data_IF_627979707243
#
_entry.id   IF_627979707243
#
_cell.length_a   1.000
_cell.length_b   1.000
_cell.length_c   1.000
_cell.angle_alpha   90.00
_cell.angle_beta   90.00
_cell.angle_gamma   90.00
#
_symmetry.space_group_name_H-M   'P 1'
#
loop_
_entity.id
_entity.type
_entity.pdbx_description
1 polymer ?
#
# COMPACT_ATOMS: atom_id res chain seq x y z
N UNK A 1 23.07 2.59 -45.72
CA UNK A 1 22.75 3.38 -44.17
C UNK A 1 21.98 2.90 -43.37
N UNK A 2 22.37 2.65 -42.35
CA UNK A 2 21.15 2.48 -41.41
C UNK A 2 21.52 2.91 -39.87
N UNK A 3 20.39 3.96 -39.62
CA UNK A 3 20.49 4.77 -38.59
C UNK A 3 19.89 3.91 -37.46
N UNK A 4 20.95 4.01 -36.63
CA UNK A 4 20.77 3.38 -35.05
C UNK A 4 19.95 3.99 -34.60
N UNK A 5 18.84 3.71 -34.30
CA UNK A 5 17.77 4.39 -33.05
C UNK A 5 18.04 3.59 -31.55
N UNK A 6 18.69 4.61 -31.17
CA UNK A 6 19.30 5.04 -29.72
C UNK A 6 17.99 5.26 -28.80
N UNK A 7 17.71 3.67 -27.93
CA UNK A 7 16.46 3.70 -27.02
C UNK A 7 16.63 4.38 -26.08
N UNK A 8 15.97 5.37 -25.91
CA UNK A 8 16.92 5.86 -24.09
C UNK A 8 15.74 5.42 -23.51
N UNK A 9 16.65 5.11 -22.25
CA UNK A 9 16.20 4.24 -20.85
C UNK A 9 15.10 5.17 -20.18
N UNK A 10 14.23 5.21 -20.46
CA UNK A 10 13.33 5.64 -19.40
C UNK A 10 13.02 4.70 -18.57
N UNK A 11 13.37 5.23 -17.28
CA UNK A 11 13.31 4.28 -15.86
C UNK A 11 11.92 4.49 -15.17
N UNK A 12 11.57 3.52 -15.82
CA UNK A 12 9.55 3.69 -15.37
C UNK A 12 9.93 2.83 -14.57
N UNK A 13 9.71 3.70 -13.06
CA UNK A 13 9.31 3.53 -12.11
C UNK A 13 7.75 2.52 -11.69
N UNK A 14 7.75 1.79 -12.59
CA UNK A 14 5.79 0.73 -12.14
C UNK A 14 5.95 0.54 -11.03
N UNK A 15 4.72 1.14 -10.15
CA UNK A 15 4.65 1.12 -8.93
C UNK A 15 4.26 -1.32 -8.60
N UNK A 16 3.03 -1.24 -9.39
CA UNK A 16 2.83 -2.54 -9.47
C UNK A 16 3.51 -3.63 -10.65
N UNK A 17 4.12 -5.26 -9.82
CA UNK A 17 4.53 -5.59 -10.82
C UNK A 17 3.55 -6.63 -11.57
N UNK A 18 3.46 -6.48 -12.70
CA UNK A 18 2.38 -7.20 -14.08
C UNK A 18 1.92 -8.42 -14.01
N UNK A 19 3.36 -9.58 -13.03
CA UNK A 19 2.67 -10.78 -12.48
C UNK A 19 3.77 -10.78 -11.17
N UNK A 20 2.58 -11.49 -10.12
CA UNK A 20 3.17 -11.85 -8.88
C UNK A 20 3.90 -13.15 -9.22
N UNK A 21 4.83 -13.12 -9.41
CA UNK A 21 5.82 -14.18 -9.30
C UNK A 21 6.38 -14.96 -8.09
N UNK A 22 7.06 -14.17 -7.25
CA UNK A 22 7.99 -14.23 -6.10
C UNK A 22 6.94 -13.71 -4.82
N UNK A 23 7.48 -14.33 -3.62
CA UNK A 23 7.56 -13.82 -2.44
C UNK A 23 7.44 -12.65 -2.05
N UNK A 24 8.86 -12.12 -2.54
CA UNK A 24 9.50 -11.14 -2.36
C UNK A 24 9.02 -9.64 -3.38
N UNK A 25 7.94 -10.21 -4.32
CA UNK A 25 7.14 -9.36 -5.90
C UNK A 25 5.91 -9.07 -4.14
N UNK A 26 5.39 -9.93 -4.04
CA UNK A 26 4.26 -9.99 -3.17
C UNK A 26 4.19 -9.15 -1.68
N UNK A 27 5.45 -9.26 -1.53
CA UNK A 27 5.64 -8.07 -0.19
C UNK A 27 5.70 -6.56 -0.44
N UNK A 28 6.13 -6.37 -1.56
CA UNK A 28 6.34 -5.04 -2.11
C UNK A 28 4.24 -4.69 -2.19
N UNK A 29 3.88 -6.02 -3.16
CA UNK A 29 2.91 -5.51 -3.82
C UNK A 29 1.94 -4.59 -2.25
N UNK A 30 1.84 -5.91 -1.15
CA UNK A 30 1.22 -5.61 -0.67
C UNK A 30 1.66 -4.18 0.48
N UNK A 31 2.76 -3.84 0.46
CA UNK A 31 3.14 -2.86 1.10
C UNK A 31 2.63 -1.34 0.19
N UNK A 32 2.68 -1.31 -1.12
CA UNK A 32 2.24 -0.52 -1.98
C UNK A 32 0.53 -0.32 -1.51
N UNK A 33 -0.06 -1.70 -1.61
CA UNK A 33 -1.72 -1.90 -1.82
C UNK A 33 -2.28 -0.57 -0.01
N UNK A 34 -1.68 -1.05 1.04
CA UNK A 34 -1.58 -0.41 1.92
C UNK A 34 -1.40 0.79 1.84
N UNK A 35 -0.67 1.56 1.93
CA UNK A 35 -0.19 2.69 1.00
C UNK A 35 -1.06 3.40 0.24
N UNK A 36 -1.56 3.37 -0.76
CA UNK A 36 -2.43 3.77 -1.91
C UNK A 36 -3.80 3.99 -1.11
N UNK A 37 -4.40 2.44 -0.56
CA UNK A 37 -5.50 2.46 0.46
C UNK A 37 -5.90 3.63 1.68
N UNK A 38 -4.63 3.63 2.35
CA UNK A 38 -4.66 4.57 3.54
C UNK A 38 -4.64 6.00 3.02
N UNK A 39 -3.83 6.43 1.67
CA UNK A 39 -3.61 7.82 1.26
C UNK A 39 -4.74 7.89 0.46
N UNK A 40 -5.53 7.17 -0.28
CA UNK A 40 -6.94 7.03 -0.75
C UNK A 40 -7.72 7.47 0.19
N UNK A 41 -8.21 6.64 1.50
CA UNK A 41 -8.96 7.26 2.54
C UNK A 41 -9.15 8.44 2.90
N UNK A 42 -7.52 8.83 3.31
CA UNK A 42 -7.38 9.97 3.74
C UNK A 42 -7.97 11.08 2.83
N UNK A 43 -7.65 10.81 1.50
CA UNK A 43 -7.71 12.02 0.71
C UNK A 43 -8.99 12.10 0.00
N UNK A 44 -10.21 11.28 0.05
CA UNK A 44 -11.20 11.28 -0.25
C UNK A 44 -12.32 12.20 1.07
N UNK A 45 -11.34 11.16 2.05
CA UNK A 45 -12.17 12.20 3.10
C UNK A 45 -11.93 13.34 3.81
N UNK A 46 -10.58 14.22 2.99
CA UNK A 46 -10.35 15.28 3.07
C UNK A 46 -9.56 15.80 4.27
N UNK A 47 -9.04 14.60 5.23
CA UNK A 47 -8.39 14.85 6.04
C UNK A 47 -7.24 15.61 6.40
N UNK A 48 -6.67 16.07 4.96
CA UNK A 48 -5.61 16.61 4.68
C UNK A 48 -5.40 17.17 3.58
N UNK A 49 -4.87 18.79 3.63
CA UNK A 49 -4.75 19.60 2.17
C UNK A 49 -4.15 18.86 1.29
N UNK A 50 -4.57 19.61 -0.34
CA UNK A 50 -3.93 18.52 -1.53
C UNK A 50 -2.25 18.33 -1.40
N UNK A 51 -1.99 19.94 -1.01
CA UNK A 51 -0.36 19.72 -0.58
C UNK A 51 0.51 18.32 -0.06
N UNK A 52 -0.17 17.61 0.90
CA UNK A 52 0.08 16.54 1.26
C UNK A 52 0.08 15.22 0.76
N UNK A 53 -0.44 15.65 -0.58
CA UNK A 53 -0.54 14.78 -1.15
C UNK A 53 0.46 14.81 -2.54
N UNK A 54 1.01 13.50 -3.20
CA UNK A 54 0.80 14.07 -4.69
C UNK A 54 0.48 13.03 -5.87
N UNK A 55 0.75 13.37 -6.89
CA UNK A 55 0.26 12.17 -7.87
C UNK A 55 1.49 11.25 -8.26
N UNK A 56 0.53 9.96 -8.43
CA UNK A 56 1.47 8.75 -9.30
C UNK A 56 0.59 8.00 -9.90
N UNK A 57 0.89 7.61 -10.65
CA UNK A 57 0.40 6.42 -12.07
C UNK A 57 0.39 5.05 -11.80
N UNK A 58 -0.52 4.59 -11.58
CA UNK A 58 -0.79 2.94 -11.51
C UNK A 58 -0.90 2.05 -12.30
N UNK A 59 -0.65 1.22 -13.32
CA UNK A 59 -1.66 1.16 -14.60
C UNK A 59 -2.17 1.81 -15.26
N UNK A 60 -1.57 3.60 -15.36
CA UNK A 60 -2.62 4.28 -16.43
C UNK A 60 -3.60 5.16 -15.55
N UNK A 61 -3.70 4.53 -14.20
CA UNK A 61 -4.93 5.11 -13.02
C UNK A 61 -4.31 6.28 -12.61
N UNK A 62 -4.11 7.46 -12.20
CA UNK A 62 -3.69 8.68 -11.18
C UNK A 62 -3.92 8.00 -10.02
N UNK A 63 -3.47 7.87 -8.63
CA UNK A 63 -3.57 7.81 -7.11
C UNK A 63 -2.81 8.60 -6.77
N UNK A 64 -3.76 9.35 -5.69
CA UNK A 64 -3.13 10.41 -4.73
C UNK A 64 -2.21 9.60 -3.03
N UNK A 65 -1.00 9.81 -3.52
CA UNK A 65 -0.43 9.11 -2.32
C UNK A 65 0.24 10.11 -0.93
N UNK A 66 -0.18 9.92 -0.26
CA UNK A 66 0.60 10.78 0.91
C UNK A 66 1.88 10.83 1.40
N UNK A 67 2.35 12.44 1.42
CA UNK A 67 4.14 12.32 1.16
C UNK A 67 4.37 13.08 2.54
N UNK A 68 5.12 12.99 3.01
CA UNK A 68 6.01 13.68 4.28
C UNK A 68 6.44 15.05 3.86
N UNK A 69 5.55 16.09 4.28
CA UNK A 69 5.32 17.39 4.50
C UNK A 69 5.28 18.13 5.46
N UNK A 70 6.75 19.09 5.52
CA UNK A 70 6.85 20.00 6.83
C UNK A 70 5.45 20.51 7.08
N UNK A 71 4.69 21.18 6.77
CA UNK A 71 3.73 22.05 6.93
C UNK A 71 2.23 21.25 7.15
N UNK A 72 2.61 19.91 6.99
CA UNK A 72 1.35 18.93 7.94
C UNK A 72 2.27 17.79 8.85
N UNK A 73 2.15 18.28 10.55
CA UNK A 73 2.91 17.10 11.09
C UNK A 73 1.92 15.90 10.73
N UNK A 74 0.34 16.07 10.45
CA UNK A 74 -0.33 15.07 10.89
C UNK A 74 -0.22 14.07 9.61
N UNK A 75 -0.06 14.70 8.34
CA UNK A 75 0.24 13.50 7.36
C UNK A 75 1.59 12.71 7.51
N UNK A 76 2.48 13.54 7.98
CA UNK A 76 3.66 13.19 8.39
C UNK A 76 4.29 11.59 9.32
N UNK A 77 2.99 12.00 10.01
CA UNK A 77 2.71 11.01 11.39
C UNK A 77 2.51 9.70 10.71
N UNK A 78 1.31 9.93 10.23
CA UNK A 78 0.46 8.66 9.03
C UNK A 78 1.93 7.91 8.04
N UNK A 79 2.63 8.88 7.57
CA UNK A 79 3.72 8.13 6.72
C UNK A 79 4.59 7.76 7.90
N UNK A 80 5.16 7.66 8.34
CA UNK A 80 5.92 7.49 9.51
C UNK A 80 5.33 6.37 9.91
N UNK A 81 4.02 5.88 10.48
CA UNK A 81 3.41 4.70 10.97
C UNK A 81 3.46 3.72 9.68
N UNK A 82 2.77 4.16 8.65
CA UNK A 82 3.22 3.33 7.56
C UNK A 82 4.50 2.94 7.05
N UNK A 83 5.35 3.47 7.48
CA UNK A 83 6.88 2.66 7.07
C UNK A 83 6.78 1.75 8.16
N UNK A 84 6.57 1.87 9.28
CA UNK A 84 6.45 0.77 10.79
C UNK A 84 5.82 -0.30 10.19
N UNK A 85 4.30 -0.42 9.66
CA UNK A 85 3.90 -1.27 9.21
C UNK A 85 4.33 -1.71 7.84
N UNK A 86 5.64 -1.58 6.91
CA UNK A 86 5.86 -2.29 5.65
C UNK A 86 7.37 -2.85 6.66
N UNK A 87 8.27 -2.68 8.09
CA UNK A 87 8.99 -3.35 8.45
C UNK A 87 8.38 -4.59 8.94
N UNK A 88 6.96 -4.38 10.03
CA UNK A 88 6.27 -5.39 10.27
C UNK A 88 5.90 -6.51 8.99
N UNK A 89 5.30 -6.10 8.23
CA UNK A 89 4.95 -6.72 7.17
C UNK A 89 6.13 -7.83 6.44
N UNK A 90 7.04 -6.73 5.91
CA UNK A 90 8.52 -7.66 5.82
C UNK A 90 9.00 -8.87 6.94
N UNK A 91 9.10 -8.50 8.37
CA UNK A 91 9.16 -9.04 9.24
C UNK A 91 7.86 -10.69 9.80
N UNK A 92 7.09 -10.45 8.63
CA UNK A 92 5.20 -11.19 9.07
C UNK A 92 4.81 -11.52 10.12
N UNK A 93 5.03 -10.15 11.10
CA UNK A 93 4.31 -10.04 12.43
C UNK A 93 2.73 -9.68 12.15
N UNK A 94 2.85 -8.73 11.47
CA UNK A 94 1.83 -7.59 10.83
C UNK A 94 0.42 -8.47 10.30
N UNK A 95 -0.57 -8.46 11.19
CA UNK A 95 -2.14 -9.23 10.80
C UNK A 95 -2.86 -8.29 11.08
N UNK A 96 -3.22 -7.30 11.18
CA UNK A 96 -3.97 -6.15 10.80
C UNK A 96 -3.75 -4.75 11.25
N UNK A 97 -4.26 -4.26 10.32
CA UNK A 97 -4.04 -2.73 10.58
C UNK A 97 -5.51 -2.30 10.59
N UNK A 98 -5.45 -1.20 11.55
CA UNK A 98 -7.53 -0.88 11.38
C UNK A 98 -7.07 0.80 11.50
N UNK A 99 -7.92 1.57 10.60
CA UNK A 99 -7.73 3.04 10.65
C UNK A 99 -9.03 3.57 10.98
N UNK A 100 -9.72 4.24 12.01
CA UNK A 100 -10.32 4.79 12.63
C UNK A 100 -10.83 6.13 12.46
N UNK A 101 -11.56 6.01 11.51
CA UNK A 101 -12.44 8.04 12.03
C UNK A 101 -13.46 8.64 12.80
N UNK A 102 -12.46 9.64 14.13
CA UNK A 102 -14.03 9.92 14.84
C UNK A 102 -14.31 11.62 14.31
N UNK A 103 -15.42 11.70 14.72
CA UNK A 103 -15.25 13.34 14.90
C UNK A 103 -15.82 14.06 15.35
N UNK A 104 -15.92 13.32 16.62
CA UNK A 104 -16.16 13.70 18.15
C UNK A 104 -15.26 13.64 19.33
N UNK A 105 -14.14 14.38 19.25
CA UNK A 105 -12.72 14.29 20.11
C UNK A 105 -12.83 14.09 21.23
N UNK A 106 -13.82 14.40 22.23
CA UNK A 106 -14.37 14.08 23.68
C UNK A 106 -14.90 12.57 23.42
N UNK A 107 -15.52 11.91 22.65
CA UNK A 107 -15.42 10.78 22.18
C UNK A 107 -15.03 9.85 21.88
N UNK A 108 -14.13 9.66 21.41
CA UNK A 108 -13.35 8.55 20.57
C UNK A 108 -14.12 7.23 19.97
N UNK A 109 -14.44 7.00 21.05
CA UNK A 109 -15.04 5.61 21.25
C UNK A 109 -16.41 5.65 20.18
N UNK A 110 -17.25 6.66 19.89
CA UNK A 110 -18.03 6.76 18.63
C UNK A 110 -17.42 7.19 17.28
N UNK A 111 -16.67 5.62 16.94
CA UNK A 111 -16.19 5.71 15.38
C UNK A 111 -17.16 6.01 14.33
N UNK A 112 -17.04 6.97 13.61
CA UNK A 112 -17.76 7.51 12.26
C UNK A 112 -17.87 6.73 11.43
N UNK A 113 -16.10 5.92 11.23
CA UNK A 113 -15.68 4.93 9.81
C UNK A 113 -14.78 4.28 10.22
N UNK A 114 -15.17 3.05 9.98
CA UNK A 114 -13.56 2.10 10.47
C UNK A 114 -13.43 1.17 8.93
N UNK A 115 -12.16 1.22 8.94
CA UNK A 115 -11.27 0.47 7.98
C UNK A 115 -10.09 -0.71 8.61
N UNK A 116 -10.33 -1.93 8.20
CA UNK A 116 -9.43 -2.76 8.24
C UNK A 116 -8.85 -3.69 7.53
N UNK A 117 -7.52 -3.23 7.57
CA UNK A 117 -6.62 -4.39 6.56
C UNK A 117 -6.19 -5.71 7.50
N UNK A 118 -6.82 -6.80 7.12
CA UNK A 118 -6.27 -7.87 7.44
C UNK A 118 -5.13 -8.39 6.47
N UNK A 119 -4.02 -8.92 7.14
CA UNK A 119 -2.90 -9.42 6.75
C UNK A 119 -2.72 -11.27 6.72
N UNK A 120 -2.71 -11.74 5.57
CA UNK A 120 -2.75 -13.30 5.48
C UNK A 120 -1.71 -13.37 5.21
N UNK A 121 -0.55 -14.20 6.17
CA UNK A 121 0.38 -15.15 5.20
C UNK A 121 0.61 -16.45 5.25
N UNK A 122 0.01 -16.81 3.56
CA UNK A 122 0.20 -18.35 3.27
C UNK A 122 1.72 -19.06 3.56
N UNK A 123 1.95 -19.85 4.51
CA UNK A 123 3.08 -20.74 4.57
C UNK A 123 3.49 -21.56 3.65
N UNK A 124 4.63 -21.93 3.14
CA UNK A 124 4.64 -22.92 2.17
C UNK A 124 4.19 -24.46 3.10
N UNK A 125 2.91 -24.69 2.72
CA UNK A 125 2.59 -26.46 3.17
C UNK A 125 3.35 -26.80 2.82
N UNK A 126 4.51 -27.92 3.43
CA UNK A 126 5.17 -28.80 2.21
C UNK A 126 4.17 -30.22 1.77
N UNK A 127 3.68 -29.56 0.39
CA UNK A 127 2.91 -30.60 -0.01
C UNK A 127 3.66 -30.96 -1.75
N UNK A 128 4.91 -31.77 -1.64
CA UNK A 128 4.91 -32.16 -2.95
C UNK A 128 4.20 -32.95 -4.09
N UNK A 129 3.48 -32.02 -5.06
CA UNK A 129 3.44 -32.51 -5.87
C UNK A 129 3.06 -31.50 -7.42
N UNK A 130 4.54 -32.09 -8.21
CA UNK A 130 3.86 -31.55 -9.45
C UNK A 130 3.52 -30.47 -9.89
N UNK A 131 3.96 -29.60 -10.77
CA UNK A 131 3.81 -28.35 -11.48
C UNK A 131 3.41 -26.97 -11.37
N UNK A 132 4.82 -26.26 -11.35
CA UNK A 132 4.77 -25.27 -11.66
C UNK A 132 3.40 -23.94 -11.07
N UNK A 133 4.70 -23.13 -9.96
CA UNK A 133 3.99 -22.16 -9.70
C UNK A 133 3.83 -21.87 -7.92
N UNK A 134 4.93 -21.51 -7.65
CA UNK A 134 4.99 -21.17 -6.49
C UNK A 134 4.47 -20.13 -5.72
N UNK A 135 3.35 -20.06 -5.32
CA UNK A 135 2.24 -18.53 -5.20
C UNK A 135 2.00 -18.15 -3.72
N UNK A 136 3.01 -18.01 -3.31
CA UNK A 136 2.65 -17.28 -1.63
C UNK A 136 2.20 -16.33 -2.08
N UNK A 137 0.32 -16.28 -2.23
CA UNK A 137 -0.35 -15.27 -1.69
C UNK A 137 -0.82 -14.78 -0.94
N UNK A 138 -0.18 -13.37 -0.33
CA UNK A 138 -0.46 -12.25 0.64
C UNK A 138 -1.99 -11.87 0.70
N UNK A 139 -2.86 -11.82 0.82
CA UNK A 139 -4.40 -11.61 0.89
C UNK A 139 -4.47 -10.57 1.46
N UNK A 140 -4.99 -9.15 1.22
CA UNK A 140 -5.72 -7.80 2.20
C UNK A 140 -6.83 -7.87 1.80
N UNK A 141 -7.88 -8.33 2.95
CA UNK A 141 -9.35 -8.06 2.96
C UNK A 141 -9.14 -6.61 3.53
N UNK A 142 -10.34 -5.57 2.76
CA UNK A 142 -10.50 -4.14 3.52
C UNK A 142 -12.11 -4.69 3.93
N UNK A 143 -12.03 -4.54 4.85
CA UNK A 143 -13.93 -4.12 5.62
C UNK A 143 -13.91 -3.05 5.81
N UNK A 144 -14.69 -1.80 5.20
CA UNK A 144 -15.01 -0.48 5.86
C UNK A 144 -16.41 -0.85 6.07
N UNK A 145 -17.19 0.03 6.92
CA UNK A 145 -18.63 0.09 7.18
C UNK A 145 -19.19 1.26 6.49
#
# INVERSE_FOLDING_TARGET
>A
MACVQQVRTSQETQLLPNQVITEQQSLVVIKKLLAIAVSGITYLRGLFPEKAYGNKYVDDQKVMILREVRSCPGASQIVQWMQGCFEAIQQRYLRTVIMSIYTDPENPQKVTEFYQFKIQYTAKERRWTLKGGSLSILTVEIMGC
#
